data_IF_808470696808
#
_entry.id   IF_808470696808
#
_cell.length_a   1.000
_cell.length_b   1.000
_cell.length_c   1.000
_cell.angle_alpha   90.00
_cell.angle_beta   90.00
_cell.angle_gamma   90.00
#
_symmetry.space_group_name_H-M   'P 1'
#
loop_
_entity.id
_entity.type
_entity.pdbx_description
1 polymer ?
#
# COMPACT_ATOMS: atom_id res chain seq x y z
N UNK A 1 -3.26 21.75 16.08
CA UNK A 1 -2.42 21.40 16.49
C UNK A 1 -1.74 20.29 16.30
N UNK A 2 -0.98 19.85 15.82
CA UNK A 2 -0.09 18.45 15.19
C UNK A 2 0.30 18.03 16.92
N UNK A 3 -0.10 16.51 17.13
CA UNK A 3 0.90 16.10 18.26
C UNK A 3 1.06 14.77 17.98
N UNK A 4 2.70 14.19 18.31
CA UNK A 4 3.16 12.98 17.91
C UNK A 4 2.09 12.14 19.38
N UNK A 5 1.73 10.78 18.91
CA UNK A 5 1.23 9.87 19.24
C UNK A 5 1.70 8.49 20.11
N UNK A 6 1.48 8.83 21.25
CA UNK A 6 2.11 7.84 22.18
C UNK A 6 1.81 6.31 22.15
N UNK A 7 0.70 6.31 22.14
CA UNK A 7 -0.49 5.29 22.46
C UNK A 7 -0.97 5.35 20.87
N UNK A 8 -1.23 4.06 20.65
CA UNK A 8 -2.44 3.67 19.22
C UNK A 8 -3.80 4.20 19.87
N UNK A 9 -4.29 3.90 20.64
CA UNK A 9 -5.39 4.65 21.21
C UNK A 9 -6.44 6.18 20.56
N UNK A 10 -5.13 6.62 20.29
CA UNK A 10 -5.36 7.96 20.15
C UNK A 10 -5.81 8.45 18.76
N UNK A 11 -5.83 7.32 18.18
CA UNK A 11 -6.02 7.18 16.47
C UNK A 11 -7.84 6.36 16.43
N UNK A 12 -8.60 5.98 17.79
CA UNK A 12 -9.73 5.75 17.92
C UNK A 12 -10.84 6.03 17.43
N UNK A 13 -10.56 7.42 17.28
CA UNK A 13 -11.76 8.34 16.99
C UNK A 13 -11.64 8.68 15.57
N UNK A 14 -10.61 8.34 14.30
CA UNK A 14 -10.27 8.68 13.10
C UNK A 14 -11.50 7.58 12.51
N UNK A 15 -11.84 7.59 11.50
CA UNK A 15 -12.85 7.62 10.64
C UNK A 15 -13.28 7.47 9.79
N UNK A 16 -11.98 7.91 9.05
CA UNK A 16 -11.78 7.35 7.26
C UNK A 16 -11.02 6.21 7.21
N UNK A 17 -11.69 5.95 5.90
CA UNK A 17 -11.25 4.46 5.88
C UNK A 17 -10.67 4.74 4.09
N UNK A 18 -9.72 4.98 3.94
CA UNK A 18 -8.99 4.85 2.59
C UNK A 18 -7.84 4.61 2.81
N UNK A 19 -7.53 4.72 1.32
CA UNK A 19 -5.85 3.71 1.38
C UNK A 19 -4.34 4.28 2.25
N UNK A 20 -4.84 5.93 2.47
CA UNK A 20 -3.48 6.25 3.33
C UNK A 20 -3.75 6.15 4.77
N UNK A 21 -5.05 5.85 5.43
CA UNK A 21 -5.61 5.39 6.50
C UNK A 21 -4.87 3.47 6.67
N UNK A 22 -5.40 3.16 5.38
CA UNK A 22 -4.57 1.23 5.70
C UNK A 22 -3.37 1.24 5.70
N UNK A 23 -2.49 2.60 5.05
CA UNK A 23 -0.94 2.32 5.34
C UNK A 23 -0.60 2.59 6.29
N UNK A 24 -1.26 4.04 7.09
CA UNK A 24 -0.33 4.82 8.30
C UNK A 24 -0.62 3.33 9.79
N UNK A 25 -2.09 2.88 9.55
CA UNK A 25 -2.99 1.85 10.95
C UNK A 25 -2.05 1.08 10.12
N UNK A 26 -1.75 0.17 9.37
CA UNK A 26 -0.92 -1.18 9.32
C UNK A 26 0.62 -0.84 9.44
N UNK A 27 1.02 0.40 9.41
CA UNK A 27 2.25 0.94 9.77
C UNK A 27 2.40 0.69 11.74
N UNK A 28 1.55 1.27 11.91
CA UNK A 28 1.07 1.37 13.31
C UNK A 28 0.99 0.68 13.68
N UNK A 29 0.32 -0.76 13.49
CA UNK A 29 0.12 -2.17 13.99
C UNK A 29 1.33 -2.82 14.12
N UNK A 30 1.98 -2.60 12.99
CA UNK A 30 3.36 -3.51 12.85
C UNK A 30 4.62 -3.10 13.82
N UNK A 31 4.57 -1.84 14.07
CA UNK A 31 6.27 -1.07 14.35
C UNK A 31 5.74 -0.40 16.10
N UNK A 32 4.29 0.29 16.54
CA UNK A 32 3.45 1.03 17.58
C UNK A 32 4.64 2.00 17.28
N UNK A 33 4.08 2.43 18.42
CA UNK A 33 5.01 4.00 19.01
C UNK A 33 6.43 4.30 19.71
N UNK A 34 7.09 3.15 20.31
CA UNK A 34 8.59 3.13 20.44
C UNK A 34 9.52 3.28 19.93
N UNK A 35 9.54 3.07 18.74
CA UNK A 35 10.31 3.16 17.49
C UNK A 35 10.07 4.57 16.88
N UNK A 36 11.73 5.18 16.78
CA UNK A 36 12.14 6.58 16.25
C UNK A 36 12.18 6.97 15.10
N UNK A 37 12.64 5.55 14.18
CA UNK A 37 12.17 5.27 13.02
C UNK A 37 10.68 5.12 12.41
N UNK A 38 9.50 5.03 12.93
CA UNK A 38 8.17 4.73 12.82
C UNK A 38 7.67 5.95 13.67
N UNK A 39 7.14 7.51 13.65
CA UNK A 39 6.47 7.92 14.51
C UNK A 39 4.98 8.46 13.73
N UNK A 40 3.99 8.46 14.55
CA UNK A 40 2.76 8.91 14.36
C UNK A 40 2.50 10.28 14.71
N UNK A 41 1.90 11.18 13.48
CA UNK A 41 1.32 12.46 14.65
C UNK A 41 -0.45 12.01 13.98
N UNK A 42 -0.83 13.55 14.71
CA UNK A 42 -2.21 13.53 14.49
C UNK A 42 -2.81 15.22 14.77
N UNK A 43 -3.48 15.67 13.68
CA UNK A 43 -3.84 17.30 13.82
C UNK A 43 -5.23 17.12 14.55
N UNK A 44 -5.26 18.12 15.30
CA UNK A 44 -6.70 18.35 15.99
C UNK A 44 -6.84 19.56 15.64
N UNK A 45 -8.54 20.32 15.30
CA UNK A 45 -8.98 21.40 15.15
C UNK A 45 -9.90 21.37 15.74
N UNK A 46 -10.45 22.16 16.85
CA UNK A 46 -11.42 22.47 17.49
C UNK A 46 -12.17 20.86 17.98
N UNK A 47 -10.89 19.73 18.47
CA UNK A 47 -11.40 18.55 19.34
C UNK A 47 -11.62 17.43 18.45
N UNK A 48 -11.50 18.01 16.98
CA UNK A 48 -11.90 17.12 16.18
C UNK A 48 -10.82 16.54 15.10
N UNK A 49 -9.74 15.09 14.85
CA UNK A 49 -9.37 14.44 14.45
C UNK A 49 -8.94 14.79 12.64
N UNK A 50 -8.51 15.81 12.46
CA UNK A 50 -8.47 16.49 11.00
C UNK A 50 -7.47 16.01 10.35
N UNK A 51 -6.38 15.18 10.45
CA UNK A 51 -5.18 14.60 9.94
C UNK A 51 -4.78 13.39 11.01
N UNK A 52 -4.33 12.65 9.97
CA UNK A 52 -3.69 11.15 10.44
C UNK A 52 -2.47 11.28 9.64
N UNK A 53 -1.11 11.03 10.47
CA UNK A 53 0.38 10.56 9.09
C UNK A 53 0.92 9.68 10.19
N UNK A 54 1.80 8.81 9.22
CA UNK A 54 3.31 7.94 9.62
C UNK A 54 4.44 8.59 9.28
N UNK A 55 5.26 8.37 9.53
CA UNK A 55 6.60 8.96 9.44
C UNK A 55 7.60 7.91 9.35
N UNK A 56 7.84 7.11 8.74
CA UNK A 56 8.87 5.46 8.26
C UNK A 56 10.09 6.42 7.97
N UNK A 57 11.26 6.40 8.66
CA UNK A 57 12.23 7.11 8.87
C UNK A 57 11.96 8.92 8.01
N UNK A 58 12.43 8.68 6.43
CA UNK A 58 12.21 9.92 6.35
C UNK A 58 11.02 10.18 5.23
N UNK A 59 10.17 9.24 4.85
CA UNK A 59 8.85 8.86 3.84
C UNK A 59 7.59 9.07 4.85
N UNK A 60 6.32 9.80 4.50
CA UNK A 60 5.48 10.33 5.22
C UNK A 60 4.35 9.74 4.08
N UNK A 61 3.31 9.27 4.90
CA UNK A 61 1.63 8.66 4.32
C UNK A 61 0.91 9.69 5.30
N UNK A 62 0.31 10.63 4.33
CA UNK A 62 -0.70 11.51 5.08
C UNK A 62 -2.46 11.80 4.48
N UNK A 63 -3.31 11.13 5.42
CA UNK A 63 -4.70 10.77 5.52
C UNK A 63 -5.16 11.94 6.17
N UNK A 64 -6.33 12.48 5.32
CA UNK A 64 -6.75 13.87 5.41
C UNK A 64 -8.42 13.78 5.78
N UNK A 65 -8.87 14.49 6.36
CA UNK A 65 -10.46 14.81 7.03
C UNK A 65 -10.67 15.99 6.81
N UNK A 66 -11.86 16.27 6.17
CA UNK A 66 -12.53 17.73 6.25
C UNK A 66 -12.00 18.62 7.51
N UNK A 67 -12.29 20.28 7.21
CA UNK A 67 -11.55 21.23 7.62
C UNK A 67 -9.79 20.81 8.37
N UNK A 68 -9.00 19.91 8.08
CA UNK A 68 -7.73 20.30 8.28
C UNK A 68 -7.16 21.60 7.98
N UNK A 69 -5.71 21.54 8.87
CA UNK A 69 -5.10 23.06 8.22
C UNK A 69 -3.91 23.04 7.49
N UNK A 70 -3.60 23.38 6.40
CA UNK A 70 -2.74 22.98 5.19
C UNK A 70 -1.59 23.76 5.49
N UNK A 71 -2.03 25.03 6.21
CA UNK A 71 -0.46 25.56 7.11
C UNK A 71 0.34 25.33 7.65
N UNK A 72 -0.30 24.41 9.26
CA UNK A 72 0.12 24.26 10.09
C UNK A 72 0.92 22.80 9.79
N UNK A 73 0.12 21.93 9.00
CA UNK A 73 1.05 20.55 8.11
C UNK A 73 2.08 21.33 7.49
N UNK A 74 2.08 22.06 6.95
CA UNK A 74 3.08 22.34 5.92
C UNK A 74 4.74 23.00 7.26
N UNK A 75 3.93 23.95 8.03
CA UNK A 75 4.76 24.24 8.62
C UNK A 75 5.47 23.28 9.72
N UNK A 76 4.86 22.25 9.91
CA UNK A 76 5.29 20.95 10.63
C UNK A 76 6.19 20.17 9.57
N UNK A 77 5.95 19.75 8.47
CA UNK A 77 6.50 19.29 7.94
C UNK A 77 8.54 20.15 7.72
N UNK A 78 7.92 21.54 7.50
CA UNK A 78 9.15 22.10 7.18
C UNK A 78 10.47 21.97 8.45
N UNK A 79 9.31 21.72 9.88
CA UNK A 79 10.83 21.74 11.15
C UNK A 79 11.05 20.02 11.02
N UNK A 80 10.04 18.94 10.69
CA UNK A 80 10.51 18.20 11.13
C UNK A 80 11.30 17.27 10.36
N UNK A 81 11.07 18.39 8.85
CA UNK A 81 11.49 17.27 7.38
C UNK A 81 11.26 16.18 6.94
N UNK A 82 11.22 15.59 5.54
CA UNK A 82 10.79 14.60 5.24
C UNK A 82 11.26 14.43 3.91
N UNK A 83 11.47 12.89 3.77
CA UNK A 83 12.03 12.96 2.47
C UNK A 83 11.65 12.62 1.44
N UNK A 84 9.91 12.12 1.21
CA UNK A 84 8.81 12.16 0.75
C UNK A 84 7.49 12.58 1.35
N UNK A 85 6.45 12.80 0.63
CA UNK A 85 4.94 12.67 1.44
C UNK A 85 4.03 12.24 0.81
N UNK A 86 3.46 11.38 0.57
CA UNK A 86 2.51 10.63 -0.06
C UNK A 86 1.20 11.01 0.39
N UNK A 87 0.34 11.83 0.06
CA UNK A 87 -1.27 11.95 0.25
C UNK A 87 -1.92 12.35 -0.72
N UNK A 88 -3.49 13.05 -0.38
CA UNK A 88 -4.22 13.19 -1.35
C UNK A 88 -3.90 14.95 -1.55
N UNK A 89 -4.68 14.95 -2.56
CA UNK A 89 -4.10 16.26 -3.57
C UNK A 89 -4.58 17.74 -2.99
N UNK A 90 -5.52 17.55 -2.19
CA UNK A 90 -6.06 18.40 -1.23
C UNK A 90 -4.82 18.98 -0.22
N UNK A 91 -3.57 17.61 0.05
CA UNK A 91 -2.86 18.74 0.22
C UNK A 91 -1.84 19.18 -0.66
N UNK A 92 -1.45 20.58 0.24
CA UNK A 92 -0.19 21.63 -0.88
C UNK A 92 0.89 21.91 0.11
N UNK A 93 2.20 21.73 -0.72
CA UNK A 93 3.12 22.61 0.04
C UNK A 93 3.89 23.22 -0.90
N UNK A 94 3.82 23.34 -1.93
CA UNK A 94 4.52 24.07 -2.97
C UNK A 94 5.84 23.80 -3.53
N UNK A 95 5.83 22.56 -3.38
CA UNK A 95 6.64 21.59 -4.13
C UNK A 95 6.84 20.73 -5.33
N UNK A 96 7.73 20.11 -5.47
CA UNK A 96 7.30 19.06 -6.94
C UNK A 96 6.37 17.97 -6.54
N UNK A 97 6.09 17.44 -7.33
CA UNK A 97 5.16 16.08 -7.02
C UNK A 97 4.78 15.34 -8.36
N UNK A 98 4.90 14.50 -8.60
CA UNK A 98 4.50 13.09 -9.15
C UNK A 98 3.08 13.13 -8.60
N UNK A 99 2.25 12.29 -9.65
CA UNK A 99 0.59 12.08 -9.06
C UNK A 99 0.30 10.82 -9.88
N UNK A 100 -0.76 9.99 -9.70
CA UNK A 100 -1.47 9.06 -10.28
C UNK A 100 -2.67 8.85 -9.67
N UNK A 101 -3.27 7.73 -10.24
CA UNK A 101 -4.92 7.07 -9.98
C UNK A 101 -5.06 6.08 -8.61
N UNK A 102 -5.53 6.22 -7.50
CA UNK A 102 -6.12 5.53 -6.72
C UNK A 102 -7.43 4.47 -7.26
N UNK A 103 -7.29 2.91 -7.37
CA UNK A 103 -8.43 2.15 -7.83
C UNK A 103 -8.36 1.34 -6.58
N UNK A 104 -9.42 0.53 -6.67
CA UNK A 104 -10.33 -0.14 -5.48
C UNK A 104 -10.97 -0.88 -6.03
N UNK A 105 -10.97 -2.48 -5.55
CA UNK A 105 -12.29 -3.55 -5.90
C UNK A 105 -12.54 -4.51 -4.86
N UNK A 106 -13.96 -4.80 -4.50
CA UNK A 106 -14.22 -5.78 -3.78
C UNK A 106 -14.48 -6.77 -4.71
N UNK A 107 -14.62 -7.36 -5.68
CA UNK A 107 -14.75 -7.90 -6.76
C UNK A 107 -14.50 -9.49 -6.36
N UNK A 108 -14.89 -10.03 -6.03
CA UNK A 108 -14.69 -11.52 -5.88
C UNK A 108 -14.61 -12.35 -7.51
N UNK A 109 -13.81 -13.70 -8.04
CA UNK A 109 -13.90 -14.32 -8.86
C UNK A 109 -13.76 -15.28 -9.17
N UNK A 110 -14.44 -15.87 -9.94
CA UNK A 110 -14.28 -17.56 -10.10
C UNK A 110 -13.19 -17.90 -10.43
N UNK A 111 -11.96 -18.19 -9.51
CA UNK A 111 -10.83 -18.78 -10.10
C UNK A 111 -10.74 -19.98 -10.67
N UNK A 112 -12.01 -20.50 -10.97
CA UNK A 112 -11.85 -21.94 -11.63
C UNK A 112 -11.94 -21.40 -13.69
N UNK A 113 -13.23 -20.17 -13.35
CA UNK A 113 -12.88 -19.98 -14.45
C UNK A 113 -11.74 -19.05 -15.66
N UNK A 114 -11.20 -18.77 -14.50
CA UNK A 114 -10.30 -17.47 -14.57
C UNK A 114 -8.63 -18.58 -15.14
N UNK A 115 -8.38 -19.73 -13.71
CA UNK A 115 -7.52 -20.58 -14.34
C UNK A 115 -8.08 -21.72 -15.32
N UNK A 116 -8.90 -21.40 -16.40
CA UNK A 116 -9.33 -22.70 -17.14
C UNK A 116 -8.26 -22.39 -18.24
N UNK A 117 -7.74 -23.70 -18.41
CA UNK A 117 -6.50 -23.94 -19.25
C UNK A 117 -4.85 -23.63 -18.69
N UNK A 118 -5.11 -23.01 -17.85
CA UNK A 118 -3.60 -22.97 -16.82
C UNK A 118 -3.05 -24.28 -16.65
N UNK A 119 -2.15 -25.35 -16.81
CA UNK A 119 -1.60 -26.75 -16.19
C UNK A 119 -0.65 -26.49 -15.24
N UNK A 120 -0.34 -26.93 -13.99
CA UNK A 120 0.74 -27.07 -13.59
C UNK A 120 0.61 -25.62 -12.01
N UNK A 121 -0.59 -25.03 -12.08
CA UNK A 121 -0.05 -23.50 -11.48
C UNK A 121 -0.16 -24.51 -10.04
N UNK A 122 0.39 -23.10 -8.72
CA UNK A 122 -0.06 -23.11 -7.66
C UNK A 122 0.37 -22.14 -7.51
N UNK A 123 -0.49 -21.21 -6.12
CA UNK A 123 -0.06 -20.01 -5.06
C UNK A 123 0.84 -20.46 -4.07
N UNK A 124 1.88 -19.68 -3.67
CA UNK A 124 2.94 -19.50 -2.65
C UNK A 124 2.48 -18.39 -2.13
N UNK A 125 1.53 -18.81 -0.77
CA UNK A 125 1.33 -17.35 0.22
C UNK A 125 2.75 -17.09 1.29
N UNK A 126 3.78 -17.66 0.94
CA UNK A 126 4.43 -17.44 1.73
C UNK A 126 6.05 -17.98 1.07
N UNK A 127 6.17 -16.83 -0.13
CA UNK A 127 7.41 -17.67 -0.46
C UNK A 127 8.70 -16.89 0.16
N UNK A 128 9.74 -17.13 -0.54
CA UNK A 128 11.10 -17.07 0.24
C UNK A 128 11.16 -15.17 -0.63
N UNK A 129 11.32 -14.59 0.92
CA UNK A 129 11.74 -12.97 0.30
C UNK A 129 12.74 -12.89 -0.50
N UNK A 130 13.60 -13.36 -0.51
CA UNK A 130 15.11 -12.98 -1.60
C UNK A 130 14.60 -13.97 -2.56
N UNK A 131 13.75 -14.81 -3.19
CA UNK A 131 13.08 -15.32 -4.27
C UNK A 131 12.47 -14.07 -5.24
N UNK A 132 11.45 -13.78 -4.16
CA UNK A 132 10.76 -12.57 -4.46
C UNK A 132 11.16 -11.52 -5.27
N UNK A 133 12.39 -10.68 -3.81
CA UNK A 133 13.37 -9.57 -4.17
C UNK A 133 13.98 -9.66 -5.64
N UNK A 134 14.19 -10.64 -6.03
CA UNK A 134 15.35 -10.86 -7.56
C UNK A 134 14.09 -11.14 -8.68
N UNK A 135 12.93 -11.66 -8.34
CA UNK A 135 12.01 -11.46 -9.42
C UNK A 135 11.13 -10.38 -9.36
N UNK A 136 11.36 -9.30 -8.58
CA UNK A 136 10.03 -8.24 -8.60
C UNK A 136 11.55 -7.44 -9.45
N UNK A 137 12.78 -7.50 -8.82
CA UNK A 137 13.72 -6.44 -9.87
C UNK A 137 14.06 -5.72 -9.54
N UNK A 138 13.76 -5.24 -7.84
CA UNK A 138 14.02 -3.81 -7.48
C UNK A 138 14.98 -2.21 -7.55
N UNK A 139 15.34 -1.58 -9.10
CA UNK A 139 16.08 -1.05 -9.61
C UNK A 139 16.80 -0.60 -8.41
N UNK A 140 16.40 0.57 -7.59
CA UNK A 140 16.44 1.34 -6.57
C UNK A 140 16.68 1.17 -5.08
N UNK A 141 16.03 -0.17 -4.89
CA UNK A 141 15.69 -0.27 -3.55
C UNK A 141 17.01 -1.79 -2.69
N UNK A 142 17.62 -0.88 -1.60
CA UNK A 142 18.46 -2.13 -1.24
C UNK A 142 17.72 -3.03 -0.88
N UNK A 143 18.31 -4.69 -0.92
CA UNK A 143 17.65 -5.68 -0.18
C UNK A 143 17.26 -5.62 1.11
N UNK A 144 18.49 -5.23 1.90
CA UNK A 144 17.95 -5.55 3.47
C UNK A 144 17.70 -4.74 3.79
N UNK A 145 17.27 -3.41 3.32
CA UNK A 145 16.27 -2.59 4.28
C UNK A 145 15.07 -2.73 3.66
N UNK A 146 14.95 -3.44 2.68
CA UNK A 146 13.56 -4.03 1.90
C UNK A 146 13.29 -5.08 3.06
N UNK A 147 14.15 -6.41 2.84
CA UNK A 147 13.91 -7.77 3.59
C UNK A 147 13.73 -7.35 4.86
N UNK A 148 14.16 -6.59 5.82
CA UNK A 148 13.92 -6.34 7.07
C UNK A 148 12.02 -5.57 7.07
N UNK A 149 12.10 -4.58 6.24
CA UNK A 149 10.84 -4.14 6.50
C UNK A 149 9.24 -4.94 6.50
N UNK A 150 9.78 -5.55 5.33
CA UNK A 150 8.97 -6.47 4.55
C UNK A 150 8.73 -7.65 5.54
N UNK A 151 9.64 -8.58 6.21
CA UNK A 151 9.61 -9.51 6.99
C UNK A 151 9.00 -9.32 8.25
N UNK A 152 9.30 -8.08 8.99
CA UNK A 152 8.59 -7.51 10.12
C UNK A 152 7.18 -7.29 9.97
N UNK A 153 6.86 -6.52 8.64
CA UNK A 153 5.22 -6.63 8.72
C UNK A 153 4.48 -7.80 8.15
N UNK A 154 5.11 -9.02 7.81
CA UNK A 154 4.51 -10.49 7.57
C UNK A 154 4.60 -10.90 8.64
N UNK A 155 5.39 -10.57 9.88
CA UNK A 155 5.57 -11.60 10.94
C UNK A 155 4.16 -10.78 11.79
N UNK A 156 3.78 -9.12 11.75
CA UNK A 156 2.59 -8.41 12.04
C UNK A 156 1.37 -8.87 11.66
N UNK A 157 1.48 -9.97 10.72
CA UNK A 157 0.03 -9.68 9.82
C UNK A 157 -0.60 -8.32 9.19
N UNK A 158 0.48 -7.46 8.42
CA UNK A 158 0.07 -6.31 8.39
C UNK A 158 1.01 -6.25 6.99
N UNK A 159 1.36 -7.15 6.33
CA UNK A 159 1.67 -7.29 4.80
C UNK A 159 1.92 -9.01 4.43
N UNK A 160 1.83 -9.16 3.31
CA UNK A 160 1.71 -10.67 2.43
C UNK A 160 2.28 -10.66 1.50
N UNK A 161 3.15 -11.67 1.15
CA UNK A 161 4.02 -11.75 -0.34
C UNK A 161 3.13 -12.95 -0.82
N UNK A 162 3.32 -12.75 -2.20
CA UNK A 162 2.56 -13.87 -3.09
C UNK A 162 3.04 -14.36 -4.25
N UNK A 163 3.36 -15.48 -4.83
CA UNK A 163 3.77 -15.85 -6.28
C UNK A 163 2.69 -17.22 -6.77
N UNK A 164 3.06 -16.85 -8.02
CA UNK A 164 2.25 -17.88 -8.33
C UNK A 164 3.24 -18.62 -9.33
N UNK A 165 3.41 -19.91 -9.06
CA UNK A 165 4.51 -20.72 -9.81
C UNK A 165 3.84 -21.64 -11.24
N UNK A 166 4.25 -21.83 -11.95
CA UNK A 166 4.60 -23.06 -12.80
C UNK A 166 5.47 -23.86 -12.89
N UNK A 167 5.31 -25.04 -12.96
CA UNK A 167 6.43 -25.96 -12.98
C UNK A 167 7.69 -25.69 -12.19
N UNK A 168 7.39 -25.32 -10.90
CA UNK A 168 8.11 -24.72 -9.54
C UNK A 168 9.01 -23.23 -9.95
N UNK A 169 8.50 -22.98 -11.09
CA UNK A 169 9.34 -21.61 -11.25
C UNK A 169 8.27 -20.44 -11.11
N UNK A 170 8.65 -19.37 -10.63
CA UNK A 170 8.18 -18.09 -10.36
C UNK A 170 7.54 -17.24 -11.84
N UNK A 171 5.91 -17.58 -11.88
CA UNK A 171 6.01 -16.27 -13.22
C UNK A 171 4.88 -15.31 -13.02
N UNK A 172 4.62 -14.60 -11.63
CA UNK A 172 4.15 -13.64 -11.36
C UNK A 172 4.09 -13.45 -9.51
N UNK A 173 4.38 -12.26 -9.14
CA UNK A 173 4.06 -11.91 -7.60
C UNK A 173 3.63 -10.67 -7.40
N UNK A 174 3.14 -10.71 -6.50
CA UNK A 174 2.20 -9.42 -5.68
C UNK A 174 2.45 -9.52 -4.19
N UNK A 175 2.32 -8.59 -3.75
CA UNK A 175 2.71 -8.06 -2.17
C UNK A 175 1.28 -6.71 -2.11
N UNK A 176 0.65 -7.24 -0.58
CA UNK A 176 -0.07 -6.71 0.02
C UNK A 176 0.51 -6.02 1.12
N UNK A 177 0.78 -4.95 0.83
CA UNK A 177 2.17 -4.06 1.48
C UNK A 177 1.93 -3.40 2.48
N UNK A 178 0.26 -3.29 2.51
CA UNK A 178 -0.32 -2.58 4.11
C UNK A 178 -1.27 -3.56 4.05
N UNK A 179 -1.88 -3.90 5.22
CA UNK A 179 -3.18 -4.99 5.90
C UNK A 179 -3.82 -4.42 6.85
N UNK A 180 -4.85 -3.73 7.24
CA UNK A 180 -5.52 -3.28 8.13
C UNK A 180 -6.98 -3.38 8.57
N UNK A 181 -7.58 -4.12 9.34
CA UNK A 181 -8.99 -4.61 9.15
C UNK A 181 -9.28 -5.26 7.96
N UNK A 182 -10.18 -5.40 7.02
CA UNK A 182 -10.29 -5.91 6.72
C UNK A 182 -9.95 -5.23 4.90
N UNK A 183 -9.38 -4.57 4.91
CA UNK A 183 -8.30 -3.73 4.04
C UNK A 183 -6.83 -4.04 3.75
N UNK A 184 -7.06 -4.00 2.55
CA UNK A 184 -5.17 -4.18 1.62
C UNK A 184 -5.00 -3.14 0.73
N UNK A 185 -3.79 -2.77 0.82
CA UNK A 185 -2.84 -2.16 -0.68
C UNK A 185 -2.04 -2.92 -1.00
N UNK A 186 -2.51 -3.65 -2.40
CA UNK A 186 -1.91 -4.32 -3.19
C UNK A 186 -0.64 -3.22 -4.17
N UNK A 187 0.67 -4.00 -4.29
CA UNK A 187 1.57 -3.55 -4.82
C UNK A 187 2.47 -4.57 -5.37
N UNK A 188 3.60 -4.43 -6.11
CA UNK A 188 4.60 -5.19 -6.85
C UNK A 188 3.50 -6.13 -7.44
N UNK A 189 2.80 -6.19 -8.11
CA UNK A 189 2.55 -6.72 -9.27
C UNK A 189 3.29 -7.06 -10.43
N UNK A 190 4.12 -7.95 -10.38
CA UNK A 190 5.03 -8.43 -11.77
C UNK A 190 4.49 -10.28 -12.72
N UNK A 191 4.77 -9.84 -13.54
CA UNK A 191 4.69 -11.16 -14.63
C UNK A 191 6.07 -11.06 -15.86
N UNK A 192 6.71 -12.60 -15.35
CA UNK A 192 7.85 -12.55 -16.30
C UNK A 192 7.41 -12.20 -17.67
N UNK A 193 8.32 -11.93 -18.63
CA UNK A 193 8.15 -11.19 -19.45
C UNK A 193 7.67 -12.68 -20.08
N UNK A 194 8.24 -13.82 -20.65
CA UNK A 194 7.96 -15.01 -20.96
C UNK A 194 6.16 -15.06 -21.20
N UNK A 195 5.86 -14.78 -19.50
CA UNK A 195 4.53 -15.65 -19.10
C UNK A 195 3.00 -14.29 -19.40
N UNK A 196 3.60 -12.80 -19.95
CA UNK A 196 2.68 -11.66 -19.96
C UNK A 196 1.93 -12.39 -20.94
N UNK A 197 0.60 -11.88 -21.07
CA UNK A 197 -0.51 -11.90 -21.63
C UNK A 197 -1.63 -13.54 -21.70
N UNK A 198 -0.57 -14.29 -20.68
CA UNK A 198 -1.16 -15.58 -20.73
C UNK A 198 -2.04 -15.83 -19.02
N UNK A 199 -2.67 -14.60 -18.45
CA UNK A 199 -4.00 -14.20 -17.28
C UNK A 199 -3.27 -14.63 -16.57
N UNK A 200 -1.91 -15.07 -16.37
CA UNK A 200 -1.13 -15.13 -15.00
C UNK A 200 -1.48 -14.02 -13.91
N UNK A 201 -1.27 -13.03 -14.11
CA UNK A 201 -1.05 -11.92 -13.17
C UNK A 201 -2.40 -11.71 -12.68
N UNK A 202 -3.59 -12.00 -13.66
CA UNK A 202 -4.91 -11.29 -13.43
C UNK A 202 -5.43 -12.78 -12.27
N UNK A 203 -5.17 -13.64 -12.63
CA UNK A 203 -5.16 -14.74 -11.65
C UNK A 203 -4.64 -14.48 -10.36
N UNK A 204 -3.47 -14.88 -10.49
CA UNK A 204 -2.51 -14.34 -9.06
C UNK A 204 -3.47 -12.60 -8.37
N UNK A 205 -3.38 -11.67 -9.00
CA UNK A 205 -4.60 -10.53 -8.24
C UNK A 205 -6.04 -11.10 -7.69
N UNK A 206 -6.47 -11.56 -8.49
CA UNK A 206 -7.83 -12.38 -8.17
C UNK A 206 -7.88 -13.43 -7.19
N UNK A 207 -7.01 -14.17 -7.03
CA UNK A 207 -6.96 -14.58 -5.95
C UNK A 207 -6.64 -14.25 -4.65
N UNK A 208 -6.02 -13.01 -4.43
CA UNK A 208 -5.46 -12.03 -3.62
C UNK A 208 -7.12 -11.41 -3.16
N UNK A 209 -7.40 -10.92 -3.89
CA UNK A 209 -8.75 -10.30 -4.29
C UNK A 209 -9.99 -10.96 -3.50
N UNK A 210 -9.86 -12.30 -3.48
CA UNK A 210 -10.54 -12.97 -3.04
C UNK A 210 -9.93 -13.49 -1.57
N UNK A 211 -9.10 -13.93 -0.80
CA UNK A 211 -8.41 -13.80 0.17
C UNK A 211 -9.02 -12.54 0.81
N UNK A 212 -8.93 -11.44 0.35
CA UNK A 212 -9.35 -10.22 0.99
C UNK A 212 -11.11 -9.82 1.96
N UNK A 213 -11.47 -9.58 3.26
CA UNK A 213 -12.94 -9.72 2.79
C UNK A 213 -13.27 -8.12 2.37
N UNK A 214 -12.76 -7.18 2.88
CA UNK A 214 -12.95 -5.75 2.37
C UNK A 214 -12.46 -5.40 1.07
N UNK A 215 -11.71 -3.52 0.96
CA UNK A 215 -11.49 -3.64 -0.36
C UNK A 215 -9.59 -3.95 -0.68
N UNK A 216 -9.73 -3.89 -1.90
CA UNK A 216 -8.14 -4.23 -2.36
C UNK A 216 -7.66 -3.09 -3.00
N UNK A 217 -6.91 -2.23 -2.27
CA UNK A 217 -6.68 -0.68 -2.95
C UNK A 217 -5.04 -1.02 -3.91
N UNK A 218 -5.25 -0.43 -4.91
CA UNK A 218 -3.72 0.01 -5.53
C UNK A 218 -3.77 1.05 -5.90
N UNK A 219 -2.00 1.78 -6.32
CA UNK A 219 -1.59 2.59 -6.43
C UNK A 219 -1.02 2.68 -8.16
N UNK A 220 -1.25 3.89 -9.04
CA UNK A 220 -0.85 3.09 -10.17
C UNK A 220 -0.78 4.81 -10.86
N UNK A 221 0.29 4.54 -11.88
CA UNK A 221 0.80 6.21 -13.12
C UNK A 221 -0.26 6.33 -13.90
N UNK A 222 -0.87 7.25 -14.12
CA UNK A 222 -2.32 7.35 -14.49
C UNK A 222 -2.03 6.77 -16.33
N UNK A 223 -1.00 6.85 -16.74
CA UNK A 223 -0.87 5.96 -18.12
C UNK A 223 -0.53 4.58 -17.98
N UNK A 224 -0.59 3.91 -17.11
CA UNK A 224 0.14 2.19 -16.90
C UNK A 224 -0.87 1.36 -16.67
N UNK A 225 -1.10 0.32 -16.88
CA UNK A 225 -1.90 -0.88 -16.79
C UNK A 225 -3.50 -0.26 -16.49
N UNK A 226 -4.29 0.78 -16.93
CA UNK A 226 -5.80 0.91 -16.50
C UNK A 226 -6.79 -0.29 -17.07
N UNK A 227 -6.41 -0.91 -18.34
CA UNK A 227 -7.25 -1.83 -18.46
C UNK A 227 -7.11 -3.17 -18.09
N UNK A 228 -5.78 -3.60 -17.35
CA UNK A 228 -5.36 -4.48 -16.82
C UNK A 228 -6.14 -4.52 -15.10
N UNK A 229 -6.44 -3.50 -14.94
CA UNK A 229 -6.90 -3.80 -13.64
C UNK A 229 -8.85 -2.95 -13.85
N UNK A 230 -9.32 -2.53 -14.70
CA UNK A 230 -10.61 -1.97 -14.85
C UNK A 230 -11.07 -4.01 -15.61
N UNK A 231 -10.22 -4.52 -15.80
CA UNK A 231 -10.66 -5.91 -16.41
C UNK A 231 -11.04 -7.02 -15.18
N UNK A 232 -10.13 -6.35 -14.16
CA UNK A 232 -10.31 -7.36 -13.09
C UNK A 232 -11.57 -6.88 -11.78
N UNK A 233 -12.14 -5.26 -12.14
CA UNK A 233 -13.26 -5.05 -11.29
C UNK A 233 -12.54 -3.62 -10.56
N UNK A 234 -11.27 -3.31 -10.46
CA UNK A 234 -11.19 -2.14 -9.88
C UNK A 234 -11.61 -1.16 -10.95
N UNK A 235 -12.00 0.22 -9.94
CA UNK A 235 -12.38 1.39 -10.22
C UNK A 235 -11.29 2.32 -9.52
N UNK A 236 -11.18 3.45 -10.75
CA UNK A 236 -10.81 4.77 -9.99
C UNK A 236 -12.02 5.09 -9.09
N UNK A 237 -10.77 5.67 -8.00
CA UNK A 237 -11.83 6.44 -7.13
C UNK A 237 -10.97 7.52 -6.41
N UNK A 238 -9.88 7.82 -6.74
CA UNK A 238 -9.21 9.49 -6.19
C UNK A 238 -8.20 9.28 -7.11
N UNK A 239 -7.39 10.29 -6.69
CA UNK A 239 -5.92 10.48 -7.20
C UNK A 239 -5.00 10.64 -5.63
N UNK A 240 -3.11 10.51 -6.00
CA UNK A 240 -2.67 10.24 -5.17
C UNK A 240 -1.69 11.14 -5.52
N UNK A 241 -0.90 12.10 -4.48
CA UNK A 241 0.17 12.91 -5.19
C UNK A 241 1.22 12.74 -4.23
N UNK A 242 2.81 12.66 -4.56
CA UNK A 242 3.84 12.54 -3.76
C UNK A 242 4.86 13.28 -4.46
N UNK A 243 5.03 14.21 -3.24
CA UNK A 243 5.81 15.39 -3.16
C UNK A 243 7.35 14.41 -2.86
N UNK A 244 8.45 15.43 -3.31
CA UNK A 244 10.10 14.90 -2.98
C UNK A 244 10.67 16.07 -2.88
#
# INVERSE_FOLDING_TARGET
>A
MIEQIEDSSLFDDWKKNDIYTVRILALLKSYGTAYRFATFYRQIIDGKITAILSKLDNDVTLALDDGFDNEELVRFFCITGHGSILCDPAFQIGAKFEEGVIMSSEVKRDLNVMGAGMIGISVDEYPKLMDLYNFIDYENQDFKSWYVDISHRVRHNTAKAYTLNVAGNIVTSSILSSIYDDDAVLTAVRTGEEYRRMGYGGYLVSYICNDIKGRVYIMRDAELNEHFYTDLGFKNIGIWRMYR
#
